data_IF_408551359561
#
_entry.id   IF_408551359561
#
_cell.length_a   1.000
_cell.length_b   1.000
_cell.length_c   1.000
_cell.angle_alpha   90.00
_cell.angle_beta   90.00
_cell.angle_gamma   90.00
#
_symmetry.space_group_name_H-M   'P 1'
#
loop_
_entity.id
_entity.type
_entity.pdbx_description
1 polymer ?
#
# COMPACT_ATOMS: atom_id res chain seq x y z
N UNK A 1 -60.65 -15.95 -16.33
CA UNK A 1 -59.57 -14.74 -15.81
C UNK A 1 -59.18 -14.98 -14.34
N UNK A 2 -58.60 -16.67 -14.23
CA UNK A 2 -58.03 -16.27 -13.13
C UNK A 2 -56.84 -17.74 -13.06
N UNK A 3 -56.21 -17.33 -13.35
CA UNK A 3 -54.75 -18.82 -13.29
C UNK A 3 -54.12 -18.22 -12.01
N UNK A 4 -54.56 -18.93 -11.03
CA UNK A 4 -53.20 -19.55 -10.11
C UNK A 4 -52.27 -20.62 -10.36
N UNK A 5 -51.31 -20.42 -10.13
CA UNK A 5 -49.72 -21.38 -10.06
C UNK A 5 -49.64 -21.62 -8.92
N UNK A 6 -48.85 -22.60 -8.78
CA UNK A 6 -48.55 -23.33 -7.84
C UNK A 6 -47.47 -22.74 -7.03
N UNK A 7 -47.04 -22.68 -5.72
CA UNK A 7 -46.08 -22.18 -5.09
C UNK A 7 -44.81 -23.37 -4.64
N UNK A 8 -43.82 -23.88 -5.50
CA UNK A 8 -42.78 -24.43 -5.44
C UNK A 8 -41.74 -24.30 -4.36
N UNK A 9 -41.25 -24.73 -3.59
CA UNK A 9 -40.54 -25.04 -2.40
C UNK A 9 -39.10 -25.22 -3.07
N UNK A 10 -38.12 -23.83 -3.00
CA UNK A 10 -36.47 -24.16 -3.14
C UNK A 10 -35.97 -24.40 -1.50
N UNK A 11 -35.57 -25.58 -1.84
CA UNK A 11 -34.43 -25.50 -0.34
C UNK A 11 -33.18 -25.31 -0.84
N UNK A 12 -32.63 -23.67 -0.48
CA UNK A 12 -31.06 -23.31 -0.88
C UNK A 12 -30.25 -23.10 -0.05
N UNK A 13 -28.85 -23.67 0.12
CA UNK A 13 -27.95 -23.68 1.04
C UNK A 13 -27.51 -22.32 1.38
N UNK A 14 -27.05 -22.36 2.56
CA UNK A 14 -26.35 -21.94 3.35
C UNK A 14 -25.29 -21.06 2.49
N UNK A 15 -25.43 -19.33 3.13
CA UNK A 15 -24.31 -18.30 2.49
C UNK A 15 -23.68 -17.58 4.54
N UNK A 16 -22.55 -18.50 3.95
CA UNK A 16 -22.14 -17.52 5.64
C UNK A 16 -21.59 -16.01 4.64
N UNK A 17 -22.55 -15.04 5.10
CA UNK A 17 -22.11 -13.49 4.49
C UNK A 17 -20.89 -13.32 5.76
N UNK A 18 -19.48 -13.46 5.07
CA UNK A 18 -18.09 -12.95 6.21
C UNK A 18 -18.39 -12.00 6.28
N UNK A 19 -18.09 -11.46 7.64
CA UNK A 19 -17.40 -10.16 8.36
C UNK A 19 -16.52 -9.85 6.98
N UNK A 20 -16.91 -8.15 7.11
CA UNK A 20 -15.68 -7.18 6.64
C UNK A 20 -14.49 -7.39 6.98
N UNK A 21 -13.57 -8.50 5.79
CA UNK A 21 -12.26 -8.40 6.22
C UNK A 21 -11.55 -6.71 6.21
N UNK A 22 -11.36 -5.89 7.11
CA UNK A 22 -11.13 -4.91 7.44
C UNK A 22 -9.32 -5.23 7.58
N UNK A 23 -8.52 -5.31 6.05
CA UNK A 23 -7.38 -5.63 6.07
C UNK A 23 -7.24 -4.66 6.69
N UNK A 24 -5.68 -4.43 7.56
CA UNK A 24 -5.28 -3.15 7.68
C UNK A 24 -5.11 -1.76 6.62
N UNK A 25 -5.86 -1.36 6.05
CA UNK A 25 -5.98 0.05 5.32
C UNK A 25 -5.02 1.10 5.98
N UNK A 26 -4.29 0.90 5.75
CA UNK A 26 -3.12 2.34 5.89
C UNK A 26 -3.58 3.49 6.48
N UNK A 27 -2.44 3.52 7.27
CA UNK A 27 -2.69 4.32 8.81
C UNK A 27 -2.53 5.80 7.82
N UNK A 28 -2.99 6.78 7.99
CA UNK A 28 -2.85 8.25 7.32
C UNK A 28 -1.88 9.22 8.36
N UNK A 29 -1.69 8.27 9.49
CA UNK A 29 -0.64 9.52 10.19
C UNK A 29 0.72 10.37 10.08
N UNK A 30 1.51 9.32 8.69
CA UNK A 30 2.84 9.67 7.79
C UNK A 30 2.96 10.61 7.20
N UNK A 31 1.36 11.11 6.59
CA UNK A 31 1.38 12.64 5.34
C UNK A 31 1.54 13.77 6.62
N UNK A 32 1.52 13.59 7.52
CA UNK A 32 1.64 15.33 7.81
C UNK A 32 3.34 15.57 8.92
N UNK A 33 3.85 14.45 9.29
CA UNK A 33 4.75 13.88 9.68
C UNK A 33 5.97 14.83 8.39
N UNK A 34 6.06 14.38 7.45
CA UNK A 34 6.65 14.20 5.99
C UNK A 34 7.02 15.82 5.78
N UNK A 35 5.72 16.85 6.01
CA UNK A 35 5.17 17.75 5.16
C UNK A 35 6.34 19.25 5.43
N UNK A 36 7.50 19.05 6.04
CA UNK A 36 8.16 19.94 6.15
C UNK A 36 9.27 19.41 4.74
N UNK A 37 9.36 18.09 4.53
CA UNK A 37 10.37 17.63 3.16
C UNK A 37 9.82 17.29 1.72
N UNK A 38 10.43 17.78 1.11
CA UNK A 38 10.56 18.17 -0.36
C UNK A 38 11.34 17.50 -1.35
N UNK A 39 10.80 16.51 -2.73
CA UNK A 39 11.51 16.29 -3.32
C UNK A 39 11.94 17.22 -4.54
N UNK A 40 12.77 17.17 -5.50
CA UNK A 40 13.23 18.12 -6.80
C UNK A 40 13.02 16.67 -7.59
N UNK A 41 11.94 16.29 -8.30
CA UNK A 41 12.36 15.64 -9.34
C UNK A 41 13.37 15.87 -10.44
N UNK A 42 13.78 14.59 -11.24
CA UNK A 42 15.39 15.39 -12.42
C UNK A 42 14.12 16.00 -13.51
N UNK A 43 12.67 16.47 -13.93
CA UNK A 43 12.59 17.27 -14.60
C UNK A 43 12.46 19.10 -14.15
N UNK A 44 12.71 18.83 -12.26
CA UNK A 44 12.88 20.38 -11.61
C UNK A 44 11.49 20.37 -10.89
N UNK A 45 10.46 19.61 -10.98
CA UNK A 45 9.49 19.98 -10.12
C UNK A 45 9.62 19.19 -8.83
N UNK A 46 8.84 20.44 -8.06
CA UNK A 46 9.02 19.68 -6.18
C UNK A 46 7.78 19.62 -6.42
N UNK A 47 8.09 18.33 -5.33
CA UNK A 47 6.42 17.06 -5.01
C UNK A 47 7.22 17.34 -3.62
N UNK A 48 6.07 16.95 -2.64
CA UNK A 48 6.08 16.26 -1.17
C UNK A 48 6.73 15.13 -1.17
N UNK A 49 7.03 15.27 0.10
CA UNK A 49 8.19 13.49 0.29
C UNK A 49 7.11 12.93 0.73
N UNK A 50 7.22 11.94 0.18
CA UNK A 50 5.96 10.19 -0.07
C UNK A 50 6.71 9.19 0.23
N UNK A 51 6.70 8.37 1.37
CA UNK A 51 7.67 7.19 1.67
C UNK A 51 7.31 6.05 0.96
N UNK A 52 6.10 6.03 0.58
CA UNK A 52 5.01 5.04 -0.08
C UNK A 52 5.91 4.87 -1.73
N UNK A 53 6.43 6.13 -2.14
CA UNK A 53 6.69 6.06 -3.50
C UNK A 53 8.66 5.45 -3.45
N UNK A 54 9.14 5.79 -2.11
CA UNK A 54 10.41 4.34 -2.35
C UNK A 54 10.09 3.25 -1.78
N UNK A 55 8.99 2.41 -1.18
CA UNK A 55 8.93 1.15 -0.73
C UNK A 55 8.40 0.68 -2.33
N UNK A 56 7.38 1.67 -3.23
CA UNK A 56 7.28 0.95 -4.89
C UNK A 56 8.63 0.64 -5.54
N UNK A 57 9.59 1.93 -5.20
CA UNK A 57 10.79 1.67 -6.07
C UNK A 57 11.14 0.48 -5.33
N UNK A 58 11.60 0.43 -4.30
CA UNK A 58 12.56 -0.76 -3.58
C UNK A 58 11.68 -2.56 -4.14
N UNK A 59 10.15 -2.33 -4.34
CA UNK A 59 9.66 -3.25 -4.71
C UNK A 59 9.88 -3.50 -6.39
N UNK A 60 9.99 -2.81 -7.09
CA UNK A 60 10.35 -2.88 -8.29
C UNK A 60 11.53 -2.91 -8.58
N UNK A 61 12.55 -3.16 -7.89
CA UNK A 61 13.75 -3.10 -7.71
C UNK A 61 14.38 -4.84 -7.47
N UNK A 62 13.39 -5.21 -6.66
CA UNK A 62 13.52 -6.51 -5.92
C UNK A 62 12.61 -7.56 -6.97
N UNK A 63 11.54 -7.05 -7.75
CA UNK A 63 10.78 -7.80 -8.81
C UNK A 63 11.82 -7.77 -9.87
N UNK A 64 12.45 -7.08 -10.49
CA UNK A 64 13.54 -7.40 -11.51
C UNK A 64 15.28 -7.92 -11.12
N UNK A 65 15.33 -8.10 -9.80
CA UNK A 65 16.35 -8.99 -9.81
C UNK A 65 16.06 -10.50 -9.47
N UNK A 66 14.72 -10.73 -8.89
CA UNK A 66 14.46 -12.00 -8.14
C UNK A 66 12.88 -12.56 -8.91
N UNK A 67 12.92 -11.33 -10.18
CA UNK A 67 11.79 -12.02 -11.20
C UNK A 67 10.22 -12.28 -10.39
N UNK A 68 9.16 -12.27 -11.37
CA UNK A 68 7.74 -12.23 -10.79
C UNK A 68 7.43 -13.26 -9.64
N UNK A 69 8.29 -14.61 -9.24
CA UNK A 69 8.29 -15.20 -8.41
C UNK A 69 8.12 -15.03 -6.97
N UNK A 70 8.91 -13.70 -6.84
CA UNK A 70 9.31 -13.15 -5.68
C UNK A 70 8.10 -11.98 -5.24
N UNK A 71 7.08 -11.95 -6.42
CA UNK A 71 6.06 -10.57 -6.21
C UNK A 71 5.16 -10.65 -5.13
N UNK A 72 4.84 -12.18 -4.85
CA UNK A 72 3.64 -12.41 -3.78
C UNK A 72 4.16 -12.48 -2.61
N UNK A 73 5.62 -12.84 -1.95
CA UNK A 73 5.62 -13.11 -0.99
C UNK A 73 5.82 -12.01 0.23
N UNK A 74 5.39 -12.31 1.56
CA UNK A 74 4.90 -11.53 2.12
C UNK A 74 6.46 -11.35 3.01
N UNK A 75 7.33 -12.54 3.23
CA UNK A 75 8.90 -11.49 3.57
C UNK A 75 9.65 -10.38 2.77
N UNK A 76 9.42 -10.89 1.63
CA UNK A 76 9.78 -9.61 0.35
C UNK A 76 9.03 -8.25 0.79
N UNK A 77 8.34 -8.19 1.38
CA UNK A 77 6.93 -6.56 1.36
C UNK A 77 7.75 -6.45 2.78
N UNK A 78 7.92 -7.49 3.76
CA UNK A 78 8.33 -6.91 5.09
C UNK A 78 10.08 -6.17 5.00
N UNK A 79 10.85 -7.21 4.31
CA UNK A 79 11.86 -6.48 3.62
C UNK A 79 11.79 -5.27 3.24
N UNK A 80 11.15 -5.05 2.25
CA UNK A 80 10.91 -3.62 1.65
C UNK A 80 10.25 -2.27 2.42
N UNK A 81 9.91 -2.81 3.37
CA UNK A 81 9.35 -2.05 4.53
C UNK A 81 10.19 -1.70 5.42
N UNK A 82 10.77 -2.50 6.15
CA UNK A 82 12.00 -2.24 6.89
C UNK A 82 12.93 -1.31 6.09
N UNK A 83 13.64 -1.91 4.89
CA UNK A 83 14.32 -0.51 3.92
C UNK A 83 14.04 0.43 4.17
N UNK A 84 12.29 0.88 3.72
CA UNK A 84 11.78 1.96 3.25
C UNK A 84 12.09 2.67 4.88
N UNK A 85 11.85 2.29 6.01
CA UNK A 85 11.88 3.12 7.46
C UNK A 85 13.34 3.26 7.29
N UNK A 86 14.21 2.44 7.32
CA UNK A 86 15.93 2.43 7.05
C UNK A 86 16.40 4.07 6.63
N UNK A 87 16.02 3.63 5.34
CA UNK A 87 16.47 5.03 3.95
C UNK A 87 15.74 6.42 4.40
N UNK A 88 13.98 6.41 4.87
CA UNK A 88 13.42 7.53 5.64
C UNK A 88 14.11 7.95 6.59
N UNK A 89 14.77 7.15 7.64
CA UNK A 89 15.25 7.63 8.77
C UNK A 89 16.48 8.05 9.05
N UNK A 90 17.22 7.78 7.84
CA UNK A 90 19.02 8.24 7.01
C UNK A 90 18.29 9.92 6.57
N UNK A 91 17.47 10.10 5.67
CA UNK A 91 17.19 11.07 4.88
C UNK A 91 16.28 12.32 6.37
N UNK A 92 15.78 11.68 7.05
CA UNK A 92 15.72 12.91 8.16
C UNK A 92 16.73 13.23 8.78
N UNK A 93 17.75 12.26 9.44
CA UNK A 93 18.86 12.49 10.33
C UNK A 93 19.79 13.48 9.33
N UNK A 94 20.14 12.88 7.92
CA UNK A 94 20.86 14.27 7.36
C UNK A 94 20.09 15.93 6.86
N UNK A 95 18.78 16.13 7.08
CA UNK A 95 18.33 17.14 7.29
C UNK A 95 17.10 17.34 8.58
N UNK A 96 17.84 17.54 9.24
CA UNK A 96 16.95 17.82 10.74
C UNK A 96 15.73 18.79 10.93
N UNK A 97 16.03 19.91 9.94
CA UNK A 97 15.32 21.39 10.04
C UNK A 97 14.15 20.98 9.00
N UNK A 98 14.20 19.80 7.92
CA UNK A 98 13.20 20.24 7.02
C UNK A 98 14.19 20.26 5.82
N UNK A 99 13.95 20.40 4.46
CA UNK A 99 14.08 20.59 3.02
C UNK A 99 14.36 20.33 2.01
N UNK A 100 14.76 20.20 1.03
CA UNK A 100 14.40 19.57 -0.47
C UNK A 100 15.16 18.35 -0.72
N UNK A 101 15.36 17.06 -0.78
CA UNK A 101 15.96 16.22 -1.37
C UNK A 101 16.49 16.25 -2.57
#
# INVERSE_FOLDING_TARGET
MQTQVAQAAAVGLAGSESAPVVGPADAPASKSAYHAYQIIRRNGAVVAFEPSKIAVALMKAFLAVHGTSGAASASVRETVDGLTENVVRALLRSRPAGGTF
#
